data_IF_387444385843
#
_entry.id   IF_387444385843
#
_cell.length_a   1.000
_cell.length_b   1.000
_cell.length_c   1.000
_cell.angle_alpha   90.00
_cell.angle_beta   90.00
_cell.angle_gamma   90.00
#
_symmetry.space_group_name_H-M   'P 1'
#
loop_
_entity.id
_entity.type
_entity.pdbx_description
1 polymer ?
#
# COMPACT_ATOMS: atom_id res chain seq x y z
N UNK A 1 -13.98 2.96 -16.11
CA UNK A 1 -12.42 2.11 -15.47
C UNK A 1 -11.43 3.27 -15.37
N UNK A 2 -11.11 3.90 -16.42
CA UNK A 2 -10.51 5.21 -16.52
C UNK A 2 -10.88 6.33 -15.41
N UNK A 3 -11.96 6.94 -15.59
CA UNK A 3 -12.91 7.90 -14.50
C UNK A 3 -12.50 7.62 -13.23
N UNK A 4 -12.60 6.51 -12.96
CA UNK A 4 -12.52 5.60 -11.36
C UNK A 4 -11.17 6.20 -11.00
N UNK A 5 -10.02 5.60 -11.76
CA UNK A 5 -9.03 6.17 -11.42
C UNK A 5 -8.20 7.74 -11.39
N UNK A 6 -8.80 8.11 -12.23
CA UNK A 6 -8.92 10.23 -11.97
C UNK A 6 -9.60 10.44 -11.06
N UNK A 7 -10.68 9.38 -10.04
CA UNK A 7 -11.27 9.97 -9.15
C UNK A 7 -10.63 9.68 -7.91
N UNK A 8 -10.08 8.46 -7.46
CA UNK A 8 -8.99 8.24 -7.37
C UNK A 8 -7.48 8.90 -6.99
N UNK A 9 -6.84 9.31 -7.95
CA UNK A 9 -5.92 10.34 -8.17
C UNK A 9 -6.68 11.65 -7.75
N UNK A 10 -7.90 12.48 -8.23
CA UNK A 10 -8.04 13.54 -7.19
C UNK A 10 -8.06 13.62 -6.13
N UNK A 11 -8.77 12.31 -5.57
CA UNK A 11 -9.06 11.77 -3.51
C UNK A 11 -7.59 12.37 -2.92
N UNK A 12 -6.75 11.42 -3.55
CA UNK A 12 -5.30 11.07 -3.24
C UNK A 12 -4.78 12.30 -3.34
N UNK A 13 -4.41 13.65 -4.15
CA UNK A 13 -4.16 14.45 -4.11
C UNK A 13 -4.10 15.23 -3.31
N UNK A 14 -5.60 15.46 -3.21
CA UNK A 14 -6.15 16.22 -1.66
C UNK A 14 -5.78 15.62 -0.32
N UNK A 15 -5.22 14.36 -0.05
CA UNK A 15 -4.67 14.02 1.34
C UNK A 15 -3.24 13.78 1.15
N UNK A 16 -2.19 14.55 0.19
CA UNK A 16 -0.84 14.22 0.08
C UNK A 16 0.22 15.19 1.39
N UNK A 17 -0.57 15.99 1.40
CA UNK A 17 0.19 16.75 2.60
C UNK A 17 0.43 16.87 3.85
N UNK A 18 -1.24 15.95 4.42
CA UNK A 18 -1.75 15.73 5.60
C UNK A 18 -0.84 13.97 5.70
N UNK A 19 -0.94 13.48 4.42
CA UNK A 19 -0.24 11.88 4.84
C UNK A 19 1.14 11.85 5.02
N UNK A 20 2.00 12.89 4.04
CA UNK A 20 3.45 13.30 4.11
C UNK A 20 3.61 13.58 5.45
N UNK A 21 2.87 14.43 6.16
CA UNK A 21 2.99 14.61 7.76
C UNK A 21 3.33 13.69 8.83
N UNK A 22 2.00 12.91 8.64
CA UNK A 22 1.92 11.48 9.40
C UNK A 22 2.93 10.39 9.56
N UNK A 23 3.52 10.83 7.68
CA UNK A 23 4.21 9.00 7.64
C UNK A 23 5.86 9.65 7.53
N UNK A 24 5.84 11.03 8.17
CA UNK A 24 7.42 11.69 8.36
C UNK A 24 7.12 11.02 9.99
N UNK A 25 6.27 11.28 10.37
CA UNK A 25 5.64 10.99 12.14
C UNK A 25 6.08 9.50 12.49
N UNK A 26 5.48 8.65 11.78
CA UNK A 26 5.38 7.23 11.67
C UNK A 26 7.11 6.85 11.62
N UNK A 27 7.60 7.06 10.57
CA UNK A 27 9.03 6.66 10.28
C UNK A 27 9.95 7.30 11.35
N UNK A 28 9.27 8.12 12.27
CA UNK A 28 10.40 8.69 13.42
C UNK A 28 9.72 7.62 14.76
N UNK A 29 8.85 7.35 14.29
CA UNK A 29 8.27 6.40 15.89
C UNK A 29 8.63 4.83 16.12
N UNK A 30 8.29 3.91 17.03
CA UNK A 30 8.54 2.71 17.08
C UNK A 30 7.50 2.28 15.69
N UNK A 31 7.00 2.45 15.02
CA UNK A 31 6.36 1.72 14.04
C UNK A 31 7.23 1.28 12.29
N UNK A 32 8.57 2.04 12.78
CA UNK A 32 9.38 1.84 11.60
C UNK A 32 9.77 0.41 12.01
N UNK A 33 10.24 0.40 13.35
CA UNK A 33 11.11 -0.62 13.85
C UNK A 33 10.01 -2.25 13.40
N UNK A 34 8.39 -1.66 13.67
CA UNK A 34 7.77 -3.17 13.78
C UNK A 34 7.42 -3.17 12.24
N UNK A 35 7.18 -2.22 11.15
CA UNK A 35 7.19 -2.52 9.64
C UNK A 35 8.17 -3.42 9.30
N UNK A 36 9.96 -2.91 9.90
CA UNK A 36 10.97 -3.56 9.54
C UNK A 36 10.97 -5.17 9.58
N UNK A 37 10.52 -5.51 11.11
CA UNK A 37 10.53 -6.60 11.66
C UNK A 37 9.68 -7.48 10.38
N UNK A 38 8.33 -6.90 10.45
CA UNK A 38 7.36 -7.77 9.56
C UNK A 38 8.38 -8.08 8.13
N UNK A 39 8.92 -6.77 7.63
CA UNK A 39 9.39 -7.09 6.01
C UNK A 39 10.03 -8.51 6.37
N UNK A 40 11.38 -8.13 7.24
CA UNK A 40 12.47 -9.41 7.55
C UNK A 40 11.88 -10.63 7.74
N UNK A 41 10.72 -11.13 7.78
CA UNK A 41 9.64 -12.46 7.92
C UNK A 41 9.89 -12.94 6.10
N UNK A 42 9.80 -12.34 4.74
CA UNK A 42 9.91 -12.20 3.81
C UNK A 42 10.97 -12.30 3.10
N UNK A 43 11.54 -10.84 3.39
CA UNK A 43 12.39 -10.53 2.43
C UNK A 43 14.36 -11.59 2.55
N UNK A 44 14.69 -11.73 1.04
CA UNK A 44 16.37 -12.07 1.00
C UNK A 44 16.91 -11.76 1.64
N UNK A 45 18.15 -12.69 2.14
CA UNK A 45 18.57 -12.05 2.95
C UNK A 45 20.75 -11.99 2.51
N UNK A 46 21.40 -11.11 3.43
CA UNK A 46 22.27 -11.15 3.05
C UNK A 46 23.33 -10.06 1.82
N UNK A 47 22.42 -9.48 1.26
CA UNK A 47 22.67 -8.21 0.20
C UNK A 47 21.76 -7.20 -0.19
N UNK A 48 22.30 -5.77 -0.34
CA UNK A 48 21.15 -5.22 -0.96
C UNK A 48 20.19 -5.78 -2.19
N UNK A 49 18.96 -5.18 -2.02
CA UNK A 49 17.80 -5.49 -2.80
C UNK A 49 17.11 -4.57 -3.91
N UNK A 50 16.83 -4.44 -4.92
CA UNK A 50 16.02 -4.06 -5.09
C UNK A 50 14.14 -3.85 -5.13
N UNK A 51 14.17 -3.03 -4.72
CA UNK A 51 12.73 -2.81 -3.80
C UNK A 51 11.96 -1.74 -4.82
N UNK A 52 10.65 -2.20 -5.55
CA UNK A 52 9.51 -1.42 -5.53
C UNK A 52 8.47 -1.02 -5.08
N UNK A 53 7.99 -0.39 -4.64
CA UNK A 53 7.05 0.40 -3.85
C UNK A 53 5.70 0.48 -4.73
N UNK A 54 4.73 -0.19 -4.68
CA UNK A 54 3.74 0.20 -5.59
C UNK A 54 2.82 0.86 -5.06
N UNK A 55 1.88 1.89 -5.43
CA UNK A 55 1.43 2.85 -4.94
C UNK A 55 1.79 3.47 -3.50
N UNK A 56 3.37 4.05 -4.03
CA UNK A 56 4.19 4.41 -2.69
C UNK A 56 3.59 6.09 -1.95
N UNK A 57 2.51 6.10 -2.43
CA UNK A 57 1.98 7.64 -1.60
C UNK A 57 3.10 8.66 -1.61
N UNK A 58 3.06 8.77 -0.67
CA UNK A 58 4.48 10.07 0.41
C UNK A 58 5.41 8.85 0.20
N UNK A 59 5.50 7.99 -0.24
CA UNK A 59 7.40 6.87 -0.17
C UNK A 59 7.19 6.49 1.11
N UNK A 60 6.73 6.14 2.24
CA UNK A 60 6.83 5.70 3.26
C UNK A 60 7.74 4.13 3.32
N UNK A 61 7.40 3.54 2.66
CA UNK A 61 7.74 2.24 2.38
C UNK A 61 9.72 2.47 1.40
N UNK A 62 9.07 2.85 0.36
CA UNK A 62 10.61 3.41 -0.20
C UNK A 62 11.52 4.07 0.48
N UNK A 63 11.14 4.91 1.00
CA UNK A 63 12.08 5.53 2.43
C UNK A 63 13.21 4.57 3.84
N UNK A 64 11.55 4.00 3.82
CA UNK A 64 12.30 2.79 4.90
C UNK A 64 13.43 1.49 3.99
N UNK A 65 12.98 1.12 3.19
CA UNK A 65 14.07 0.34 2.14
C UNK A 65 15.31 1.01 1.82
N UNK A 66 14.74 1.93 1.57
CA UNK A 66 16.21 3.06 1.33
C UNK A 66 17.29 3.18 2.75
N UNK A 67 16.43 3.13 3.52
CA UNK A 67 17.07 3.77 4.96
C UNK A 67 18.04 2.22 5.38
N UNK A 68 17.44 1.28 4.75
CA UNK A 68 18.41 -0.20 5.33
C UNK A 68 19.20 -0.40 4.32
N UNK A 69 19.86 0.68 3.18
CA UNK A 69 20.34 0.49 2.06
C UNK A 69 20.46 -0.48 1.45
N UNK A 70 18.64 -0.54 0.62
CA UNK A 70 18.09 -1.01 -0.40
C UNK A 70 18.14 -0.33 -1.76
N UNK A 71 17.82 -0.44 -2.94
CA UNK A 71 17.77 0.66 -4.27
C UNK A 71 16.22 0.64 -4.24
N UNK A 72 15.71 1.35 -3.30
CA UNK A 72 14.52 1.48 -3.53
C UNK A 72 13.84 2.68 -4.36
N UNK A 73 12.61 2.17 -5.32
CA UNK A 73 12.24 3.06 -6.08
C UNK A 73 10.29 2.92 -5.46
N UNK A 74 9.76 4.21 -5.88
CA UNK A 74 8.58 4.24 -5.55
C UNK A 74 7.98 4.65 -7.19
N UNK A 75 6.45 4.12 -7.01
CA UNK A 75 5.53 4.56 -8.19
C UNK A 75 4.13 4.31 -7.98
N UNK A 76 3.13 5.70 -8.33
CA UNK A 76 2.11 6.05 -7.62
C UNK A 76 1.47 6.53 -8.55
N UNK A 77 0.16 6.45 -9.08
CA UNK A 77 -0.42 7.09 -10.09
C UNK A 77 -0.70 9.27 -10.11
N UNK A 78 -0.57 9.34 -8.83
CA UNK A 78 -0.65 10.55 -8.50
C UNK A 78 0.27 11.97 -8.47
N UNK A 79 0.40 12.72 -9.21
CA UNK A 79 1.20 13.51 -9.13
C UNK A 79 1.92 14.22 -7.75
N UNK A 80 1.06 14.49 -6.89
CA UNK A 80 0.64 15.36 -5.63
C UNK A 80 1.79 14.66 -4.52
N UNK A 81 1.32 12.92 -4.33
CA UNK A 81 1.63 12.20 -3.99
C UNK A 81 3.86 11.83 -4.05
N UNK A 82 3.73 11.70 -5.47
CA UNK A 82 5.05 11.84 -6.34
C UNK A 82 5.95 13.08 -5.30
N UNK A 83 5.60 14.27 -5.42
CA UNK A 83 6.02 15.57 -5.28
C UNK A 83 6.47 14.73 -3.53
N UNK A 84 5.58 14.48 -2.91
CA UNK A 84 5.54 14.88 -1.21
C UNK A 84 6.66 13.18 -1.13
N UNK A 85 6.21 12.24 -1.78
CA UNK A 85 7.50 11.56 -1.55
C UNK A 85 8.96 11.87 -1.50
N UNK A 86 9.34 12.58 -2.77
CA UNK A 86 10.63 13.14 -2.95
C UNK A 86 10.49 14.16 -2.27
N UNK A 87 9.87 15.22 -1.34
CA UNK A 87 10.58 15.89 -0.85
C UNK A 87 10.50 15.11 0.63
N UNK A 88 9.80 14.14 1.20
CA UNK A 88 10.26 13.09 2.36
C UNK A 88 11.56 12.38 2.11
N UNK A 89 11.82 12.12 1.49
CA UNK A 89 13.32 11.76 0.95
C UNK A 89 14.59 12.11 1.57
N UNK A 90 14.36 13.40 0.52
CA UNK A 90 14.89 14.86 0.61
C UNK A 90 15.23 14.76 1.71
N UNK A 91 14.17 15.11 2.97
CA UNK A 91 14.13 15.47 4.57
C UNK A 91 14.70 14.28 5.43
N UNK A 92 14.48 12.92 5.23
CA UNK A 92 15.21 12.19 5.67
C UNK A 92 16.57 12.21 4.87
N UNK A 93 16.82 12.28 4.24
CA UNK A 93 18.30 12.50 3.71
C UNK A 93 18.56 11.20 3.12
N UNK A 94 17.76 10.40 2.35
CA UNK A 94 17.46 9.35 1.77
C UNK A 94 17.88 9.12 0.20
N UNK A 95 18.22 8.15 -0.60
CA UNK A 95 18.67 7.94 -2.07
C UNK A 95 17.58 6.78 -2.62
N UNK A 96 16.43 7.39 -2.55
CA UNK A 96 14.74 6.60 -3.36
C UNK A 96 15.10 7.20 -4.24
N UNK A 97 14.14 6.62 -5.45
CA UNK A 97 13.72 6.94 -6.84
C UNK A 97 12.15 7.46 -6.80
N UNK A 98 11.42 8.32 -7.49
CA UNK A 98 10.01 8.16 -7.41
C UNK A 98 9.65 8.65 -8.92
N UNK A 99 8.46 7.78 -9.08
CA UNK A 99 7.94 7.89 -10.50
C UNK A 99 6.72 8.13 -10.75
N UNK A 100 5.90 8.98 -11.16
CA UNK A 100 4.42 8.73 -11.83
C UNK A 100 4.17 7.58 -12.56
N UNK A 101 3.32 6.17 -12.24
CA UNK A 101 2.79 5.62 -12.86
C UNK A 101 2.22 5.37 -12.45
N UNK A 102 1.16 4.14 -13.54
CA UNK A 102 0.05 3.13 -13.21
C UNK A 102 0.50 1.91 -12.91
N UNK A 103 0.09 1.19 -11.54
CA UNK A 103 0.21 0.19 -10.62
C UNK A 103 -0.56 -1.07 -11.45
N UNK A 104 -1.38 -0.33 -12.47
CA UNK A 104 -1.86 -1.59 -13.60
C UNK A 104 -1.14 -2.06 -14.30
N UNK A 105 0.17 -1.22 -15.31
CA UNK A 105 0.76 -1.22 -16.27
C UNK A 105 2.08 -0.13 -16.22
N UNK A 106 2.56 -0.68 -14.94
CA UNK A 106 4.09 -0.40 -14.78
C UNK A 106 5.29 -0.47 -15.64
N UNK A 107 5.61 0.27 -16.18
CA UNK A 107 6.68 0.03 -17.16
C UNK A 107 8.11 0.10 -16.71
N UNK A 108 7.96 -1.28 -16.26
CA UNK A 108 9.61 -1.69 -16.21
C UNK A 108 9.92 -3.15 -17.23
N UNK A 109 10.97 -3.12 -17.05
CA UNK A 109 11.60 -4.59 -18.00
C UNK A 109 11.07 -5.67 -17.24
N UNK A 110 10.90 -6.76 -17.82
CA UNK A 110 10.99 -7.92 -16.40
C UNK A 110 11.59 -8.64 -15.84
N UNK A 111 11.49 -9.18 -15.12
CA UNK A 111 12.66 -9.46 -13.95
C UNK A 111 13.40 -8.45 -13.51
N UNK A 112 12.94 -7.08 -13.34
CA UNK A 112 13.54 -5.95 -12.60
C UNK A 112 13.74 -5.72 -11.12
N UNK A 113 13.23 -6.69 -10.62
CA UNK A 113 13.16 -6.06 -8.92
C UNK A 113 13.35 -7.81 -8.10
N UNK A 114 14.04 -7.44 -6.96
CA UNK A 114 14.07 -8.50 -6.20
C UNK A 114 12.90 -8.66 -5.30
N UNK A 115 12.56 -7.49 -4.94
CA UNK A 115 10.89 -7.50 -4.31
C UNK A 115 9.96 -6.32 -4.63
N UNK A 116 8.93 -6.78 -4.61
CA UNK A 116 7.70 -5.83 -4.37
C UNK A 116 7.24 -5.55 -3.38
N UNK A 117 6.64 -4.23 -3.07
CA UNK A 117 5.94 -4.02 -1.84
C UNK A 117 4.63 -3.61 -2.09
N UNK A 118 3.57 -3.28 -1.33
CA UNK A 118 2.40 -2.72 -1.18
C UNK A 118 1.73 -2.05 -0.17
N UNK A 119 0.99 -1.01 0.18
CA UNK A 119 0.45 -0.55 1.26
C UNK A 119 -1.12 -0.12 0.92
N UNK A 120 -2.08 -0.63 1.21
CA UNK A 120 -3.12 -0.07 1.09
C UNK A 120 -3.71 0.12 -0.36
N UNK A 121 -3.53 -0.22 -1.29
CA UNK A 121 -3.53 -0.02 -2.42
C UNK A 121 -4.50 -0.74 -3.41
N UNK A 122 -4.59 -2.18 -3.03
CA UNK A 122 -4.71 -3.29 -4.13
C UNK A 122 -6.77 -2.85 -4.21
N UNK A 123 -7.38 -2.55 -3.02
CA UNK A 123 -8.40 -2.08 -2.69
C UNK A 123 -8.98 -1.31 -3.83
N UNK A 124 -8.16 -0.10 -4.03
CA UNK A 124 -7.98 0.85 -5.06
C UNK A 124 -7.90 0.33 -6.96
N UNK A 125 -7.61 -0.32 -7.31
CA UNK A 125 -7.25 -0.79 -8.40
C UNK A 125 -8.65 -1.50 -9.14
N UNK A 126 -8.91 -1.14 -10.15
CA UNK A 126 -9.79 -1.49 -10.92
C UNK A 126 -10.22 -2.85 -11.64
N UNK A 127 -8.93 -3.09 -11.53
CA UNK A 127 -8.27 -4.18 -12.46
C UNK A 127 -6.97 -4.93 -11.95
N UNK A 128 -6.84 -5.27 -10.83
CA UNK A 128 -6.36 -6.17 -9.65
C UNK A 128 -5.61 -7.53 -10.02
N UNK A 129 -6.41 -7.97 -11.37
CA UNK A 129 -5.74 -9.33 -12.34
C UNK A 129 -4.98 -8.95 -12.85
N UNK A 130 -4.95 -7.63 -13.28
CA UNK A 130 -4.09 -7.39 -14.77
C UNK A 130 -2.72 -6.59 -13.78
N UNK A 131 -2.89 -6.12 -12.40
CA UNK A 131 -1.78 -5.72 -11.54
C UNK A 131 -0.89 -6.74 -11.34
N UNK A 132 -1.17 -7.98 -10.99
CA UNK A 132 -1.10 -9.33 -10.25
C UNK A 132 -0.03 -9.52 -11.52
N UNK A 133 -0.74 -10.19 -12.73
CA UNK A 133 0.15 -10.07 -13.86
C UNK A 133 1.76 -9.44 -14.15
N UNK A 134 1.15 -8.09 -14.37
CA UNK A 134 2.50 -7.17 -14.68
C UNK A 134 3.45 -7.12 -13.38
N UNK A 135 2.76 -7.46 -12.38
CA UNK A 135 4.06 -7.62 -10.94
C UNK A 135 4.32 -8.67 -11.02
N UNK A 136 3.78 -9.97 -11.67
CA UNK A 136 4.93 -11.13 -11.48
C UNK A 136 5.74 -11.14 -12.90
N UNK A 137 5.64 -10.47 -13.89
CA UNK A 137 6.44 -10.04 -14.80
C UNK A 137 7.40 -9.22 -14.26
N UNK A 138 7.46 -8.13 -13.93
CA UNK A 138 8.42 -7.67 -12.85
C UNK A 138 9.38 -8.18 -11.88
N UNK A 139 8.83 -8.88 -11.35
CA UNK A 139 9.53 -9.52 -10.19
C UNK A 139 10.86 -10.65 -10.63
N UNK A 140 11.88 -10.29 -10.56
CA UNK A 140 12.71 -11.71 -10.76
C UNK A 140 12.22 -12.80 -10.08
N UNK A 141 12.64 -14.56 -10.68
CA UNK A 141 12.79 -15.74 -9.93
C UNK A 141 13.67 -15.42 -8.85
N UNK A 142 13.04 -15.89 -7.61
CA UNK A 142 12.54 -16.17 -6.44
C UNK A 142 12.67 -14.97 -5.63
N UNK A 143 11.86 -13.96 -6.43
CA UNK A 143 11.32 -12.62 -6.09
C UNK A 143 10.31 -12.83 -4.74
N UNK A 144 10.05 -11.92 -4.06
CA UNK A 144 8.61 -11.79 -3.48
C UNK A 144 7.94 -10.62 -3.21
N UNK A 145 6.70 -10.50 -3.49
CA UNK A 145 5.59 -9.70 -3.41
C UNK A 145 4.91 -9.84 -2.18
N UNK A 146 5.06 -8.43 -1.13
CA UNK A 146 4.76 -8.07 -0.07
C UNK A 146 3.22 -7.08 -0.67
N UNK A 147 2.16 -7.61 -0.05
CA UNK A 147 0.84 -6.95 0.21
C UNK A 147 0.25 -6.79 1.23
N UNK A 148 0.09 -5.26 2.08
CA UNK A 148 -0.27 -4.67 2.86
C UNK A 148 -1.47 -4.25 2.70
N UNK A 149 -2.52 -4.94 2.99
CA UNK A 149 -3.90 -4.22 2.23
C UNK A 149 -5.35 -4.94 3.54
N UNK A 150 -6.88 -4.57 2.94
CA UNK A 150 -7.62 -4.77 3.88
C UNK A 150 -8.89 -4.61 3.49
N UNK A 151 -10.04 -5.68 3.56
CA UNK A 151 -11.12 -5.40 3.18
C UNK A 151 -12.12 -3.91 3.18
N UNK A 152 -11.48 -3.29 2.26
CA UNK A 152 -12.10 -1.82 3.13
C UNK A 152 -13.50 -1.87 3.02
N UNK A 153 -13.88 -2.44 1.57
CA UNK A 153 -15.70 -2.35 0.84
C UNK A 153 -16.53 -2.85 1.82
N UNK A 154 -16.16 -4.38 2.52
CA UNK A 154 -16.72 -4.88 3.14
C UNK A 154 -16.82 -4.17 5.08
N UNK A 155 -15.86 -3.51 5.11
CA UNK A 155 -15.51 -2.85 6.36
C UNK A 155 -16.77 -1.61 6.10
N UNK A 156 -16.52 -1.12 5.28
CA UNK A 156 -17.79 -0.28 4.97
C UNK A 156 -19.16 -0.04 5.21
N UNK A 157 -19.44 -1.52 4.27
CA UNK A 157 -20.71 -2.21 4.08
C UNK A 157 -21.16 -2.55 5.55
N UNK A 158 -20.58 -2.99 6.29
CA UNK A 158 -20.35 -3.50 8.26
C UNK A 158 -21.12 -1.84 9.00
N UNK A 159 -19.83 -1.21 8.90
CA UNK A 159 -20.32 0.58 9.22
C UNK A 159 -21.46 0.78 9.38
N UNK A 160 -22.23 0.89 7.73
CA UNK A 160 -23.20 1.04 7.10
C UNK A 160 -24.45 0.49 7.86
N UNK A 161 -24.05 -1.09 8.11
CA UNK A 161 -25.36 -2.23 8.71
C UNK A 161 -24.98 -1.45 10.55
N UNK A 162 -24.95 -0.97 11.00
CA UNK A 162 -24.16 -0.58 12.46
C UNK A 162 -23.20 -1.18 13.25
N UNK A 163 -22.14 -1.80 12.57
CA UNK A 163 -21.06 -2.42 13.04
C UNK A 163 -19.68 -1.44 13.88
N UNK A 164 -19.13 -1.87 14.05
CA UNK A 164 -18.45 -1.36 15.10
C UNK A 164 -17.84 0.21 15.06
N UNK A 165 -17.39 0.72 15.44
CA UNK A 165 -17.03 2.50 14.87
C UNK A 165 -16.25 2.89 16.02
N UNK A 166 -14.52 2.53 15.42
CA UNK A 166 -13.45 3.20 16.00
C UNK A 166 -13.60 4.75 15.97
N UNK A 167 -13.71 5.33 17.57
CA UNK A 167 -13.32 6.46 17.82
C UNK A 167 -11.33 6.66 17.04
N UNK A 168 -11.64 7.56 16.57
CA UNK A 168 -10.10 7.95 15.52
C UNK A 168 -9.50 8.79 16.79
N UNK A 169 -8.29 9.04 17.42
CA UNK A 169 -7.28 10.30 17.76
C UNK A 169 -7.71 11.54 17.32
N UNK A 170 -7.84 13.11 17.53
CA UNK A 170 -8.32 14.17 17.04
C UNK A 170 -7.00 14.56 16.00
N UNK A 171 -5.72 13.70 16.25
CA UNK A 171 -4.58 14.34 14.83
C UNK A 171 -4.35 12.89 14.10
N UNK A 172 -5.70 12.17 14.07
CA UNK A 172 -5.59 11.28 13.13
C UNK A 172 -5.76 12.07 11.74
N UNK A 173 -4.78 11.31 10.35
CA UNK A 173 -5.04 12.10 9.35
C UNK A 173 -6.89 11.68 8.92
N UNK A 174 -7.45 11.29 8.66
CA UNK A 174 -9.04 10.74 8.40
C UNK A 174 -9.58 11.47 8.97
N UNK A 175 -9.29 12.18 10.92
CA UNK A 175 -10.23 13.00 11.59
C UNK A 175 -10.59 14.50 10.61
N UNK A 176 -9.33 14.92 9.62
CA UNK A 176 -9.17 16.14 8.85
C UNK A 176 -10.04 16.24 7.37
N UNK A 177 -10.59 15.13 7.29
CA UNK A 177 -11.18 15.56 5.71
C UNK A 177 -12.32 15.75 5.74
N UNK A 178 -12.54 16.70 4.31
CA UNK A 178 -13.91 17.60 4.77
C UNK A 178 -14.64 16.23 4.39
N UNK A 179 -16.26 16.30 4.36
CA UNK A 179 -17.65 15.17 4.70
C UNK A 179 -17.85 15.04 2.85
N UNK A 180 -17.10 15.84 2.08
CA UNK A 180 -17.76 15.58 1.08
C UNK A 180 -16.49 14.61 -0.21
N UNK A 181 -15.38 15.46 0.45
CA UNK A 181 -14.22 14.11 0.07
C UNK A 181 -14.40 13.07 0.71
N UNK A 182 -14.81 12.76 1.73
CA UNK A 182 -14.72 11.48 2.29
C UNK A 182 -15.94 10.69 1.76
N UNK A 183 -17.23 11.53 1.74
CA UNK A 183 -18.78 11.02 0.87
C UNK A 183 -18.16 10.26 -0.75
N UNK A 184 -17.03 11.01 -1.04
CA UNK A 184 -16.15 10.22 -2.79
C UNK A 184 -15.42 9.43 -2.58
N UNK A 185 -14.57 9.61 -1.13
CA UNK A 185 -13.80 7.68 -1.07
C UNK A 185 -14.75 6.74 -0.66
N UNK A 186 -15.84 6.97 -0.26
CA UNK A 186 -16.95 5.76 0.06
C UNK A 186 -17.89 5.39 -0.82
N UNK A 187 -18.15 6.09 -2.15
CA UNK A 187 -18.32 5.96 -3.21
C UNK A 187 -17.45 5.25 -4.23
N UNK A 188 -16.30 5.39 -4.19
CA UNK A 188 -15.43 5.27 -4.90
C UNK A 188 -14.62 3.93 -4.33
N UNK A 189 -15.04 3.32 -2.78
CA UNK A 189 -14.50 1.71 -2.30
C UNK A 189 -15.47 1.01 -3.05
N UNK A 190 -17.10 1.77 -2.76
CA UNK A 190 -18.20 0.76 -2.42
C UNK A 190 -18.44 0.41 -4.17
N UNK A 191 -17.82 1.02 -5.29
CA UNK A 191 -17.45 0.84 -6.76
C UNK A 191 -16.57 0.11 -7.67
N UNK A 192 -15.42 0.26 -6.39
CA UNK A 192 -14.60 -0.54 -6.77
C UNK A 192 -14.82 -2.04 -5.92
N UNK A 193 -15.40 -2.25 -4.90
CA UNK A 193 -15.48 -2.93 -4.38
C UNK A 193 -16.42 -4.24 -5.30
N UNK A 194 -17.46 -3.53 -6.00
CA UNK A 194 -18.77 -4.30 -6.23
C UNK A 194 -17.88 -5.34 -7.26
N UNK A 195 -16.39 -5.01 -7.93
CA UNK A 195 -16.06 -5.87 -8.78
C UNK A 195 -14.86 -6.93 -8.38
N UNK A 196 -14.49 -7.08 -7.10
CA UNK A 196 -13.50 -7.53 -5.92
C UNK A 196 -14.95 -8.52 -5.17
N UNK A 197 -14.02 -9.81 -5.23
CA UNK A 197 -14.65 -10.85 -4.48
C UNK A 197 -13.69 -10.09 -3.02
N UNK A 198 -14.17 -11.56 -2.08
CA UNK A 198 -14.08 -11.49 -0.34
C UNK A 198 -12.63 -11.63 -0.52
N UNK A 199 -12.27 -10.77 0.52
CA UNK A 199 -10.33 -10.57 0.29
C UNK A 199 -10.02 -11.53 2.12
N UNK A 200 -8.89 -11.68 2.41
CA UNK A 200 -7.90 -11.53 0.95
C UNK A 200 -8.13 -12.67 0.42
N UNK A 201 -9.00 -13.67 -0.01
CA UNK A 201 -9.35 -15.03 -0.52
C UNK A 201 -9.13 -14.94 -2.10
N UNK A 202 -9.54 -13.76 -2.46
CA UNK A 202 -10.03 -13.82 -4.07
C UNK A 202 -8.59 -13.11 -4.65
N UNK A 203 -7.84 -12.22 -3.38
CA UNK A 203 -6.35 -11.76 -3.95
C UNK A 203 -5.23 -13.28 -4.39
N UNK A 204 -5.54 -14.54 -3.29
CA UNK A 204 -4.91 -15.26 -3.48
C UNK A 204 -5.32 -16.25 -4.35
N UNK A 205 -6.05 -16.10 -5.09
CA UNK A 205 -6.75 -16.77 -6.61
C UNK A 205 -6.32 -16.18 -7.28
N UNK A 206 -6.37 -14.57 -7.65
CA UNK A 206 -5.65 -14.18 -8.71
C UNK A 206 -4.43 -14.29 -8.61
N UNK A 207 -3.61 -14.12 -7.54
CA UNK A 207 -2.14 -14.52 -7.85
C UNK A 207 -1.30 -16.06 -8.19
N UNK A 208 -2.10 -16.73 -7.88
CA UNK A 208 -2.06 -18.36 -8.25
C UNK A 208 -2.01 -18.15 -9.81
N UNK A 209 -3.15 -17.73 -10.39
CA UNK A 209 -3.63 -17.24 -11.50
C UNK A 209 -2.53 -16.66 -12.15
N UNK A 210 -2.07 -15.67 -11.65
CA UNK A 210 -0.90 -14.88 -12.38
C UNK A 210 0.38 -15.76 -12.33
N UNK A 211 0.55 -16.85 -11.80
CA UNK A 211 2.02 -17.59 -11.96
C UNK A 211 2.44 -17.75 -10.44
N UNK A 212 2.17 -16.91 -9.12
CA UNK A 212 2.75 -16.98 -7.71
C UNK A 212 3.15 -18.46 -7.64
N UNK A 213 3.91 -19.10 -7.38
CA UNK A 213 4.33 -20.44 -6.61
C UNK A 213 3.88 -20.84 -5.33
N UNK A 214 3.81 -19.79 -4.30
CA UNK A 214 3.53 -19.97 -3.31
C UNK A 214 3.03 -18.83 -2.59
N UNK A 215 1.66 -18.63 -2.15
CA UNK A 215 1.08 -17.59 -1.66
C UNK A 215 0.66 -17.90 -0.01
N UNK A 216 0.70 -16.67 0.58
CA UNK A 216 0.88 -17.10 2.07
C UNK A 216 -0.13 -15.66 2.84
N UNK A 217 -0.68 -15.39 3.53
CA UNK A 217 -2.08 -14.92 4.22
C UNK A 217 -1.13 -14.77 6.03
N UNK A 218 -1.52 -13.85 6.46
CA UNK A 218 -1.22 -13.34 7.60
C UNK A 218 -2.19 -11.91 8.24
N UNK A 219 -3.04 -12.74 8.82
CA UNK A 219 -3.78 -11.75 9.49
C UNK A 219 -3.34 -10.94 10.91
N UNK A 220 -1.97 -11.49 11.58
CA UNK A 220 -1.68 -11.33 12.69
C UNK A 220 -0.76 -10.14 12.78
N UNK A 221 -0.72 -9.90 11.34
CA UNK A 221 -0.14 -8.37 11.35
C UNK A 221 -0.18 -6.92 11.64
N UNK A 222 -1.81 -7.33 11.34
CA UNK A 222 -2.52 -6.20 12.29
C UNK A 222 -2.39 -5.59 13.61
N UNK A 223 -2.62 -6.67 14.51
CA UNK A 223 -2.07 -6.72 15.82
C UNK A 223 -0.84 -6.41 16.31
N UNK A 224 0.23 -6.62 15.31
CA UNK A 224 1.31 -6.19 15.66
C UNK A 224 2.03 -4.73 14.83
N UNK A 225 1.32 -4.22 14.38
CA UNK A 225 1.53 -3.29 13.60
C UNK A 225 0.76 -1.87 14.22
N UNK A 226 -0.66 -2.31 14.26
CA UNK A 226 -1.77 -1.39 15.21
C UNK A 226 -2.26 -2.05 16.61
N UNK A 227 -1.85 -2.13 17.69
CA UNK A 227 -1.47 -3.04 19.20
C UNK A 227 -2.47 -1.38 19.42
N UNK A 228 -1.93 -0.35 19.60
CA UNK A 228 -2.54 0.77 20.03
C UNK A 228 -3.53 1.57 18.66
N UNK A 229 -4.09 2.32 19.90
CA UNK A 229 -4.89 3.53 19.21
C UNK A 229 -4.62 4.55 18.71
N UNK A 230 -3.21 4.83 17.93
CA UNK A 230 -2.26 6.01 17.96
C UNK A 230 -3.08 6.58 16.78
N UNK A 231 -2.11 7.92 16.16
CA UNK A 231 -2.06 8.75 14.98
C UNK A 231 -1.97 7.82 13.89
N UNK A 232 -1.24 6.58 13.77
CA UNK A 232 -0.80 5.95 12.80
C UNK A 232 -2.30 4.72 13.11
N UNK A 233 -3.45 4.46 13.49
CA UNK A 233 -3.84 3.09 13.79
C UNK A 233 -4.62 3.30 12.53
N UNK A 234 -5.07 1.72 11.62
CA UNK A 234 -5.97 1.87 11.04
C UNK A 234 -7.42 0.74 11.66
N UNK A 235 -8.52 1.69 11.60
CA UNK A 235 -9.37 0.80 12.09
C UNK A 235 -9.82 -0.08 11.09
N UNK A 236 -9.49 -0.29 10.21
CA UNK A 236 -10.01 -1.42 8.95
C UNK A 236 -8.73 -2.62 9.44
N UNK A 237 -9.16 -3.81 10.06
CA UNK A 237 -8.01 -4.74 9.91
C UNK A 237 -7.22 -5.24 8.79
N UNK A 238 -6.16 -4.87 8.22
CA UNK A 238 -4.87 -5.41 7.55
C UNK A 238 -4.73 -6.70 7.78
N UNK A 239 -4.83 -7.48 6.23
CA UNK A 239 -3.63 -8.88 6.49
C UNK A 239 -2.60 -8.57 5.75
N UNK A 240 -1.44 -9.21 5.59
CA UNK A 240 -0.44 -9.55 5.02
C UNK A 240 -0.46 -10.41 4.16
N UNK A 241 -0.24 -10.45 2.44
CA UNK A 241 -0.19 -11.50 1.67
C UNK A 241 1.49 -11.47 1.16
N UNK A 242 2.27 -12.67 1.26
CA UNK A 242 3.72 -12.83 0.36
C UNK A 242 3.26 -13.87 -0.39
N UNK A 243 3.82 -13.42 -1.71
CA UNK A 243 3.74 -14.39 -2.91
C UNK A 243 4.89 -14.33 -3.33
N UNK A 244 5.21 -15.20 -3.79
CA UNK A 244 6.71 -15.81 -4.45
C UNK A 244 7.01 -16.53 -5.90
N UNK A 245 7.72 -16.10 -6.43
CA UNK A 245 7.84 -16.35 -8.00
C UNK A 245 9.04 -17.24 -8.16
#
# INVERSE_FOLDING_TARGET
MELIKHRVAHYWSHRAEAFEAQRLREFNSEKRARWLAEFSRYLPQGRPLRVLDIGTGTGFFACLFAAEGHEATGIDLTPDMIEHAEHMAAVLGLDATFRIMDAENPDFEPESFDVLVTRNLTWTLPHVEKAYREWYRILKPGGVLINFDADYSAALEDEQQGGEKHELPENHAHKLVPDDLMAENNAITMEIGAYHGPRPQWDVQLLIEAGFERVTVDKGVYKRIYAEIDEFFNPTPIFTIAAFK
#
